data_IF_923815108545
#
_entry.id   IF_923815108545
#
_cell.length_a   1.000
_cell.length_b   1.000
_cell.length_c   1.000
_cell.angle_alpha   90.00
_cell.angle_beta   90.00
_cell.angle_gamma   90.00
#
_symmetry.space_group_name_H-M   'P 1'
#
loop_
_entity.id
_entity.type
_entity.pdbx_description
1 polymer ?
#
# COMPACT_ATOMS: atom_id res chain seq x y z
N UNK A 1 3.35 19.92 -4.47
CA UNK A 1 2.70 18.98 -4.79
C UNK A 1 3.75 18.30 -5.37
N UNK A 2 4.13 17.66 -6.50
CA UNK A 2 4.68 16.54 -6.81
C UNK A 2 6.23 16.15 -5.92
N UNK A 3 6.74 17.28 -4.83
CA UNK A 3 7.51 16.33 -4.04
C UNK A 3 6.65 15.84 -2.78
N UNK A 4 5.49 16.56 -2.61
CA UNK A 4 4.62 15.68 -1.52
C UNK A 4 4.65 14.18 -1.57
N UNK A 5 4.37 14.12 -3.12
CA UNK A 5 3.55 12.88 -3.35
C UNK A 5 4.58 11.70 -3.84
N UNK A 6 6.16 12.67 -4.09
CA UNK A 6 6.98 11.86 -4.38
C UNK A 6 8.05 11.21 -2.53
N UNK A 7 7.59 12.25 -1.81
CA UNK A 7 7.16 11.71 -0.56
C UNK A 7 6.43 10.62 0.22
N UNK A 8 5.62 10.94 -0.43
CA UNK A 8 4.67 9.94 0.49
C UNK A 8 4.71 8.24 0.13
N UNK A 9 5.22 8.22 -1.50
CA UNK A 9 5.59 7.62 -1.92
C UNK A 9 6.58 6.68 -1.48
N UNK A 10 7.81 7.44 -1.54
CA UNK A 10 8.95 6.72 -0.59
C UNK A 10 8.77 6.35 0.66
N UNK A 11 8.01 7.13 1.72
CA UNK A 11 7.80 6.90 2.96
C UNK A 11 6.49 5.15 2.81
N UNK A 12 5.57 4.83 2.08
CA UNK A 12 5.34 3.79 1.90
C UNK A 12 6.18 2.65 1.16
N UNK A 13 7.13 3.21 0.60
CA UNK A 13 7.86 1.94 -0.28
C UNK A 13 8.63 1.43 1.11
N UNK A 14 9.23 2.27 1.59
CA UNK A 14 10.18 2.15 3.04
C UNK A 14 9.64 1.48 3.97
N UNK A 15 8.35 1.94 4.69
CA UNK A 15 7.33 0.87 5.21
C UNK A 15 7.16 -0.21 5.09
N UNK A 16 6.78 -0.67 3.90
CA UNK A 16 6.44 -1.91 2.87
C UNK A 16 7.91 -2.79 3.38
N UNK A 17 8.79 -1.93 2.89
CA UNK A 17 10.09 -2.77 3.15
C UNK A 17 10.78 -3.50 3.85
N UNK A 18 10.41 -2.53 5.35
CA UNK A 18 10.34 -3.00 6.72
C UNK A 18 9.10 -3.74 7.40
N UNK A 19 8.22 -3.88 6.66
CA UNK A 19 6.77 -5.07 6.83
C UNK A 19 6.43 -4.00 8.50
N UNK A 20 6.82 -2.21 8.13
CA UNK A 20 6.36 -1.84 9.14
C UNK A 20 4.72 -0.84 9.27
N UNK A 21 4.02 -2.23 9.69
CA UNK A 21 2.29 -1.81 9.51
C UNK A 21 1.89 -0.60 10.05
N UNK A 22 2.58 0.40 11.35
CA UNK A 22 2.00 1.13 12.03
C UNK A 22 2.25 2.14 10.84
N UNK A 23 3.71 2.11 10.81
CA UNK A 23 4.03 3.38 9.90
C UNK A 23 3.43 3.39 8.30
N UNK A 24 3.14 2.19 7.76
CA UNK A 24 1.76 2.09 6.57
C UNK A 24 0.66 2.74 6.96
N UNK A 25 0.01 2.21 8.33
CA UNK A 25 -1.07 2.73 8.93
C UNK A 25 -1.60 4.19 8.72
N UNK A 26 0.07 5.55 8.84
CA UNK A 26 -0.09 6.47 8.68
C UNK A 26 -0.28 7.21 7.50
N UNK A 27 0.78 6.27 6.51
CA UNK A 27 0.50 6.67 5.50
C UNK A 27 -0.88 6.57 4.31
N UNK A 28 -1.44 5.30 4.49
CA UNK A 28 -2.72 4.86 3.73
C UNK A 28 -3.43 5.85 4.27
N UNK A 29 -4.42 6.27 3.51
CA UNK A 29 -6.15 6.85 3.82
C UNK A 29 -7.18 5.21 4.17
N UNK A 30 -8.48 5.97 4.53
CA UNK A 30 -9.45 5.07 4.62
C UNK A 30 -9.55 4.17 3.64
N UNK A 31 -9.70 5.39 2.52
CA UNK A 31 -10.12 4.91 1.29
C UNK A 31 -9.01 4.44 0.46
N UNK A 32 -8.00 4.21 0.62
CA UNK A 32 -6.79 3.67 -0.21
C UNK A 32 -7.24 2.15 -0.87
N UNK A 33 -6.91 2.46 -1.91
CA UNK A 33 -6.83 0.92 -3.19
C UNK A 33 -5.63 0.70 -3.50
N UNK A 34 -5.44 -0.55 -3.27
CA UNK A 34 -4.41 -1.48 -3.85
C UNK A 34 -4.66 -1.79 -5.26
N UNK A 35 -4.25 -2.28 -6.69
CA UNK A 35 -4.39 -2.71 -7.65
C UNK A 35 -2.98 -3.57 -7.86
N UNK A 36 -2.89 -5.12 -7.79
CA UNK A 36 -1.87 -5.23 -8.25
C UNK A 36 -1.45 -5.92 -9.92
N UNK A 37 -0.50 -5.89 -10.66
CA UNK A 37 -0.74 -5.85 -12.16
C UNK A 37 1.18 -7.16 -12.21
N UNK A 38 0.35 -7.79 -11.89
CA UNK A 38 1.57 -9.22 -12.25
C UNK A 38 1.75 -9.71 -13.50
N UNK A 39 3.07 -9.88 -14.00
CA UNK A 39 3.43 -10.35 -15.16
C UNK A 39 2.79 -12.30 -15.43
N UNK A 40 1.80 -12.26 -16.73
CA UNK A 40 1.22 -13.44 -16.59
C UNK A 40 -0.31 -13.57 -16.07
N UNK A 41 -0.16 -12.84 -14.79
CA UNK A 41 -1.88 -13.36 -14.19
C UNK A 41 -2.78 -11.81 -14.47
N UNK A 42 -2.48 -10.95 -15.01
CA UNK A 42 -3.48 -9.66 -15.29
C UNK A 42 -3.37 -9.10 -13.94
N UNK A 43 -3.92 -7.97 -13.84
CA UNK A 43 -4.70 -7.11 -12.55
C UNK A 43 -5.24 -8.10 -11.68
N UNK A 44 -4.97 -7.99 -10.47
CA UNK A 44 -4.99 -8.62 -9.05
C UNK A 44 -5.63 -7.46 -7.92
N UNK A 45 -7.04 -7.51 -7.61
CA UNK A 45 -7.73 -6.66 -6.98
C UNK A 45 -8.45 -6.08 -7.64
N UNK A 46 -9.44 -4.92 -7.00
CA UNK A 46 -9.13 -4.13 -5.92
C UNK A 46 -9.33 -4.75 -4.89
N UNK A 47 -8.34 -4.22 -3.81
CA UNK A 47 -8.52 -4.67 -2.22
C UNK A 47 -8.45 -3.06 -1.77
N UNK A 48 -10.00 -2.71 -1.72
CA UNK A 48 -10.20 -1.42 -1.04
C UNK A 48 -10.48 -1.29 0.46
N UNK A 49 -9.99 0.02 1.05
CA UNK A 49 -10.01 0.37 2.00
C UNK A 49 -8.95 -0.04 2.85
N UNK A 50 -8.38 0.97 3.91
CA UNK A 50 -7.05 0.50 4.56
C UNK A 50 -6.97 -0.77 5.48
N UNK A 51 -7.86 -1.19 5.72
CA UNK A 51 -8.03 -2.25 6.72
C UNK A 51 -7.49 -3.43 6.22
N UNK A 52 -8.60 -3.65 4.88
CA UNK A 52 -8.52 -4.81 4.27
C UNK A 52 -6.72 -4.41 3.36
N UNK A 53 -6.45 -3.57 2.63
CA UNK A 53 -4.89 -3.25 2.51
C UNK A 53 -4.00 -4.08 3.65
N UNK A 54 -4.30 -3.43 5.29
CA UNK A 54 -3.50 -3.58 5.90
C UNK A 54 -3.11 -5.79 6.18
N UNK A 55 -4.97 -5.84 6.30
CA UNK A 55 -5.02 -7.49 6.27
C UNK A 55 -4.04 -8.15 5.39
N UNK A 56 -4.47 -7.93 4.15
CA UNK A 56 -3.25 -8.39 2.77
C UNK A 56 -1.87 -8.77 3.64
N UNK A 57 -1.10 -7.66 4.35
CA UNK A 57 0.27 -7.56 4.31
C UNK A 57 0.43 -8.46 5.41
N UNK A 58 -0.37 -8.78 6.71
CA UNK A 58 -0.15 -9.22 8.09
C UNK A 58 -0.53 -10.55 7.66
N UNK A 59 -1.17 -10.86 6.87
CA UNK A 59 -2.15 -12.61 5.96
C UNK A 59 -0.73 -13.40 5.60
N UNK A 60 0.78 -13.15 5.36
CA UNK A 60 1.53 -13.60 4.63
C UNK A 60 2.28 -14.47 6.11
#
# INVERSE_FOLDING_TARGET
>A
MIAELQQAVANCAHALDELNVPELEAVLTEDTTWTFTMPGQGVLGPVAGRAAVLDLLCAG
#
